data_IF_798280317318
#
_entry.id   IF_798280317318
#
_cell.length_a   1.000
_cell.length_b   1.000
_cell.length_c   1.000
_cell.angle_alpha   90.00
_cell.angle_beta   90.00
_cell.angle_gamma   90.00
#
_symmetry.space_group_name_H-M   'P 1'
#
loop_
_entity.id
_entity.type
_entity.pdbx_description
1 polymer ?
#
# COMPACT_ATOMS: atom_id res chain seq x y z
N UNK A 1 31.13 -6.43 -4.25
CA UNK A 1 30.54 -5.06 -4.48
C UNK A 1 29.54 -5.21 -3.83
N UNK A 2 28.56 -4.09 -3.04
CA UNK A 2 27.77 -4.67 -2.15
C UNK A 2 27.11 -4.32 -2.83
N UNK A 3 25.49 -4.58 -3.48
CA UNK A 3 23.99 -4.79 -4.10
C UNK A 3 23.27 -3.94 -3.53
N UNK A 4 22.36 -3.26 -4.65
CA UNK A 4 21.15 -2.73 -3.71
C UNK A 4 20.48 -2.15 -4.73
N UNK A 5 19.28 -2.40 -3.39
CA UNK A 5 17.89 -2.41 -3.98
C UNK A 5 17.14 -1.14 -3.10
N UNK A 6 16.33 -0.28 -4.15
CA UNK A 6 16.57 1.40 -3.65
C UNK A 6 14.34 1.03 -3.28
N UNK A 7 14.21 2.13 -3.00
CA UNK A 7 13.11 2.78 -2.73
C UNK A 7 13.17 4.27 -3.15
N UNK A 8 12.26 4.52 -4.49
CA UNK A 8 11.60 5.34 -5.03
C UNK A 8 10.66 6.14 -4.91
N UNK A 9 10.37 6.96 -4.54
CA UNK A 9 8.95 7.67 -3.89
C UNK A 9 8.91 9.18 -3.77
N UNK A 10 8.20 9.95 -3.31
CA UNK A 10 8.42 11.65 -2.82
C UNK A 10 6.87 11.54 -2.11
N UNK A 11 7.69 11.87 -0.45
CA UNK A 11 8.30 11.76 0.11
C UNK A 11 9.01 10.66 0.24
N UNK A 12 10.09 9.74 0.80
CA UNK A 12 10.13 8.49 1.35
C UNK A 12 10.87 8.18 2.36
N UNK A 13 11.59 9.58 2.92
CA UNK A 13 12.12 9.59 4.52
C UNK A 13 11.89 8.93 5.49
N UNK A 14 10.58 8.61 5.81
CA UNK A 14 9.52 7.80 7.06
C UNK A 14 9.24 6.15 6.29
N UNK A 15 10.13 6.34 5.14
CA UNK A 15 9.61 4.05 5.24
C UNK A 15 10.43 3.71 6.23
N UNK A 16 9.61 2.73 6.81
CA UNK A 16 9.90 1.52 7.74
C UNK A 16 10.75 0.42 6.85
N UNK A 17 10.39 0.26 5.11
CA UNK A 17 10.30 -0.89 4.30
C UNK A 17 12.61 -1.27 4.14
N UNK A 18 12.94 0.30 5.02
CA UNK A 18 14.58 -0.66 4.68
C UNK A 18 15.39 -0.81 5.92
N UNK A 19 14.56 -1.11 7.40
CA UNK A 19 14.52 -1.76 8.40
C UNK A 19 14.11 -3.10 7.85
N UNK A 20 13.30 -3.79 7.34
CA UNK A 20 12.62 -5.00 7.26
C UNK A 20 13.47 -5.34 5.85
N UNK A 21 13.65 -4.93 4.83
CA UNK A 21 14.80 -5.36 4.48
C UNK A 21 16.27 -5.61 4.40
N UNK A 22 16.79 -4.82 4.88
CA UNK A 22 18.18 -4.81 5.88
C UNK A 22 18.40 -6.07 6.79
N UNK A 23 17.29 -6.01 7.67
CA UNK A 23 17.36 -7.15 8.57
C UNK A 23 17.37 -8.55 7.69
N UNK A 24 16.35 -8.66 6.45
CA UNK A 24 16.28 -9.64 5.89
C UNK A 24 17.45 -9.96 5.00
N UNK A 25 18.28 -9.50 4.47
CA UNK A 25 19.71 -9.37 3.77
C UNK A 25 20.84 -10.16 4.67
N UNK A 26 20.91 -9.14 6.14
CA UNK A 26 21.64 -9.55 7.23
C UNK A 26 21.25 -11.39 7.55
N UNK A 27 20.21 -11.73 7.96
CA UNK A 27 19.30 -12.66 8.35
C UNK A 27 20.17 -14.20 7.46
N UNK A 28 20.22 -13.98 5.94
CA UNK A 28 20.60 -14.58 4.93
C UNK A 28 21.97 -14.48 4.19
N UNK A 29 22.43 -13.54 4.82
CA UNK A 29 24.41 -13.27 4.66
C UNK A 29 24.02 -12.87 2.95
N UNK A 30 23.22 -11.61 2.75
CA UNK A 30 23.21 -11.50 1.48
C UNK A 30 23.73 -9.91 1.40
N UNK A 31 25.20 -10.14 0.62
CA UNK A 31 25.67 -8.42 0.66
C UNK A 31 24.96 -7.56 0.31
N UNK A 32 23.87 -7.03 0.36
CA UNK A 32 22.99 -5.71 -0.18
C UNK A 32 22.29 -4.84 0.70
N UNK A 33 22.45 -3.65 0.34
CA UNK A 33 21.90 -2.77 1.20
C UNK A 33 20.58 -2.25 0.35
N UNK A 34 19.57 -1.79 1.41
CA UNK A 34 18.38 -1.15 0.82
C UNK A 34 18.69 0.45 1.36
N UNK A 35 18.04 1.49 0.08
CA UNK A 35 18.15 3.09 -0.38
C UNK A 35 16.72 3.44 -0.09
N UNK A 36 16.97 4.63 0.39
CA UNK A 36 15.87 5.43 0.38
C UNK A 36 16.03 6.32 -1.18
N UNK A 37 15.16 6.24 -1.99
CA UNK A 37 15.47 7.29 -3.38
C UNK A 37 14.46 8.52 -3.29
N UNK A 38 14.86 9.55 -2.19
CA UNK A 38 13.45 10.74 -2.37
C UNK A 38 13.52 11.51 -3.87
N UNK A 39 12.67 10.98 -4.83
CA UNK A 39 12.26 11.30 -6.55
C UNK A 39 11.21 12.31 -6.52
N UNK A 40 11.24 13.56 -6.83
CA UNK A 40 10.41 14.13 -7.34
C UNK A 40 9.60 13.55 -8.74
N UNK A 41 8.33 13.85 -9.57
CA UNK A 41 7.99 13.08 -10.10
C UNK A 41 8.59 13.17 -11.44
N UNK A 42 9.61 14.52 -11.67
CA UNK A 42 10.39 14.97 -12.67
C UNK A 42 11.65 14.07 -13.16
N UNK A 43 11.84 13.65 -11.66
CA UNK A 43 13.08 12.86 -11.87
C UNK A 43 13.34 11.61 -11.90
N UNK A 44 11.61 10.99 -11.85
CA UNK A 44 11.45 9.29 -12.19
C UNK A 44 11.95 8.75 -13.12
N UNK A 45 12.22 9.24 -14.31
CA UNK A 45 12.54 8.31 -15.48
C UNK A 45 14.01 8.24 -15.53
N UNK A 46 14.87 9.61 -14.92
CA UNK A 46 16.17 9.08 -14.51
C UNK A 46 16.39 8.33 -13.25
N UNK A 47 15.76 8.22 -12.46
CA UNK A 47 15.57 6.94 -11.31
C UNK A 47 15.21 5.90 -12.06
N UNK A 48 14.68 5.71 -12.80
CA UNK A 48 14.31 4.12 -13.48
C UNK A 48 15.56 4.01 -14.27
N UNK A 49 16.01 5.06 -15.03
CA UNK A 49 16.88 4.76 -15.74
C UNK A 49 18.70 4.31 -14.94
N UNK A 50 18.78 4.35 -14.08
CA UNK A 50 19.98 4.11 -12.72
C UNK A 50 19.57 2.73 -12.34
N UNK A 51 18.69 1.63 -12.16
CA UNK A 51 18.41 0.80 -12.13
C UNK A 51 18.98 -0.10 -13.33
N UNK A 52 19.67 0.24 -14.59
CA UNK A 52 20.33 -0.80 -15.48
C UNK A 52 21.92 -1.34 -15.21
N UNK A 53 21.91 0.17 -13.57
CA UNK A 53 23.72 -0.16 -13.31
C UNK A 53 23.49 -1.84 -12.80
N UNK A 54 24.90 -2.46 -12.90
CA UNK A 54 24.85 -3.70 -12.62
C UNK A 54 25.43 -4.00 -11.07
N UNK A 55 25.13 -2.98 -10.45
CA UNK A 55 25.05 -3.32 -8.78
C UNK A 55 23.53 -3.01 -8.14
N UNK A 56 22.62 -3.02 -8.84
CA UNK A 56 21.11 -2.74 -8.53
C UNK A 56 20.43 -3.79 -8.40
N UNK A 57 19.85 -5.07 -7.85
CA UNK A 57 19.42 -5.77 -8.25
C UNK A 57 17.72 -5.49 -8.18
N UNK A 58 17.23 -4.93 -7.67
CA UNK A 58 15.66 -3.89 -7.91
C UNK A 58 15.70 -3.14 -7.22
N UNK A 59 14.11 -2.69 -6.90
CA UNK A 59 13.49 -1.35 -6.81
C UNK A 59 12.12 -1.73 -6.27
N UNK A 60 12.08 -0.92 -4.91
CA UNK A 60 10.04 -0.59 -4.85
C UNK A 60 9.99 0.40 -5.37
N UNK A 61 8.84 0.70 -5.54
CA UNK A 61 8.33 2.00 -6.47
C UNK A 61 7.27 2.34 -5.29
N UNK A 62 6.68 3.55 -4.76
CA UNK A 62 6.02 4.01 -3.74
C UNK A 62 5.04 5.16 -4.38
N UNK A 63 4.23 5.93 -3.83
CA UNK A 63 3.51 7.39 -4.13
C UNK A 63 4.97 8.32 -4.23
N UNK A 64 4.66 9.10 -5.40
CA UNK A 64 2.91 8.94 -6.43
C UNK A 64 3.55 8.39 -7.57
N UNK A 65 4.29 7.25 -7.45
CA UNK A 65 5.11 6.88 -9.15
C UNK A 65 4.50 6.02 -9.77
N UNK A 66 3.79 4.52 -8.99
CA UNK A 66 3.06 3.24 -9.09
C UNK A 66 2.61 3.63 -10.68
N UNK A 67 2.23 3.98 -10.75
CA UNK A 67 0.62 4.62 -12.27
C UNK A 67 2.07 5.11 -13.34
N UNK A 68 2.45 5.66 -12.99
CA UNK A 68 3.68 6.44 -14.43
C UNK A 68 4.95 5.46 -14.57
N UNK A 69 5.43 4.50 -13.45
CA UNK A 69 5.98 3.42 -13.70
C UNK A 69 5.83 2.57 -15.13
N UNK A 70 4.43 1.68 -14.95
CA UNK A 70 4.58 1.31 -16.34
C UNK A 70 4.70 1.56 -17.81
N UNK A 71 5.09 2.64 -17.80
CA UNK A 71 5.76 2.84 -18.92
C UNK A 71 7.37 3.43 -19.29
N UNK A 72 8.08 3.21 -18.07
CA UNK A 72 9.58 3.29 -17.54
C UNK A 72 9.77 1.79 -17.59
N UNK A 73 9.42 1.18 -17.63
CA UNK A 73 10.25 -0.67 -17.52
C UNK A 73 9.90 -0.96 -19.11
N UNK A 74 10.58 -2.07 -18.90
CA UNK A 74 10.57 -2.89 -20.53
C UNK A 74 9.55 -3.63 -20.73
N UNK A 75 8.99 -4.46 -19.44
CA UNK A 75 7.98 -5.54 -19.38
C UNK A 75 7.60 -5.48 -18.43
N UNK A 76 6.35 -5.79 -18.03
CA UNK A 76 5.59 -6.08 -17.10
C UNK A 76 5.09 -7.35 -16.72
N UNK A 77 4.52 -7.84 -15.85
CA UNK A 77 4.17 -8.85 -15.06
C UNK A 77 2.50 -8.78 -15.59
N UNK A 78 1.72 -10.01 -15.99
CA UNK A 78 0.14 -10.16 -16.18
C UNK A 78 -0.13 -8.97 -14.50
N UNK A 79 0.24 -9.53 -13.31
CA UNK A 79 -0.54 -8.46 -12.28
C UNK A 79 -0.05 -6.90 -12.26
N UNK A 80 0.92 -6.96 -12.51
CA UNK A 80 1.43 -5.54 -12.70
C UNK A 80 0.50 -4.54 -13.77
N UNK A 81 0.46 -5.54 -15.21
CA UNK A 81 -0.32 -5.06 -16.51
C UNK A 81 -2.01 -5.03 -15.97
N UNK A 82 -2.39 -6.33 -15.09
CA UNK A 82 -3.96 -6.29 -14.45
C UNK A 82 -4.24 -5.16 -13.71
N UNK A 83 -3.25 -4.85 -12.73
CA UNK A 83 -3.52 -3.74 -12.00
C UNK A 83 -3.46 -2.21 -12.22
N UNK A 84 -2.62 -2.28 -13.24
CA UNK A 84 -2.32 -0.80 -14.21
C UNK A 84 -1.20 0.44 -12.75
N UNK A 85 -0.49 -0.73 -11.94
CA UNK A 85 0.72 -0.05 -11.28
C UNK A 85 1.54 -0.73 -10.51
N UNK A 86 2.86 0.03 -10.76
CA UNK A 86 4.08 -1.05 -10.29
C UNK A 86 4.61 -0.59 -8.98
N UNK A 87 4.56 -1.39 -8.11
CA UNK A 87 5.27 -1.31 -7.08
C UNK A 87 6.72 -1.55 -6.93
N UNK A 88 7.00 -2.82 -7.47
CA UNK A 88 8.48 -3.80 -7.58
C UNK A 88 9.04 -3.54 -9.02
N UNK A 89 10.10 -3.75 -9.20
CA UNK A 89 10.62 -3.75 -10.30
C UNK A 89 12.17 -5.00 -10.38
N UNK A 90 12.42 -5.85 -11.05
CA UNK A 90 13.46 -6.77 -11.37
C UNK A 90 14.38 -6.36 -12.57
N UNK A 91 15.58 -6.64 -12.06
CA UNK A 91 16.40 -6.56 -13.57
C UNK A 91 16.78 -7.86 -13.87
N UNK A 92 16.27 -7.99 -15.06
CA UNK A 92 17.01 -8.98 -16.06
C UNK A 92 18.16 -8.78 -17.28
N UNK A 93 19.18 -8.93 -16.88
CA UNK A 93 20.43 -8.02 -17.90
C UNK A 93 20.32 -6.36 -17.39
N UNK A 94 20.29 -6.30 -18.68
CA UNK A 94 19.87 -4.54 -18.36
C UNK A 94 18.11 -4.04 -18.46
N UNK A 95 17.35 -5.26 -18.75
CA UNK A 95 15.82 -5.49 -18.49
C UNK A 95 15.31 -5.38 -17.56
N UNK A 96 14.52 -4.01 -17.49
CA UNK A 96 13.58 -3.93 -15.86
C UNK A 96 12.17 -4.58 -16.55
N UNK A 97 11.68 -5.34 -15.56
CA UNK A 97 10.60 -5.98 -15.27
C UNK A 97 9.51 -4.82 -14.14
N UNK A 98 8.26 -4.93 -14.27
CA UNK A 98 7.36 -4.41 -13.18
C UNK A 98 6.60 -5.02 -12.58
N UNK A 99 5.70 -5.20 -11.72
CA UNK A 99 5.60 -6.23 -10.45
C UNK A 99 4.40 -5.72 -10.06
N UNK A 100 3.96 -6.35 -9.21
CA UNK A 100 3.08 -5.74 -8.41
C UNK A 100 2.43 -6.71 -7.07
N UNK A 101 3.35 -6.51 -6.18
CA UNK A 101 3.69 -7.09 -4.95
C UNK A 101 2.46 -6.37 -3.62
N UNK A 102 1.79 -5.06 -4.26
CA UNK A 102 0.96 -4.80 -3.19
C UNK A 102 -0.43 -5.73 -3.23
N UNK A 103 -0.76 -6.35 -4.25
CA UNK A 103 -1.67 -7.50 -4.53
C UNK A 103 -1.61 -8.71 -3.26
N UNK A 104 -0.61 -9.32 -3.53
CA UNK A 104 -0.44 -10.12 -2.57
C UNK A 104 -0.44 -10.00 -1.12
N UNK A 105 -0.01 -9.05 -0.99
CA UNK A 105 -0.06 -8.52 0.26
C UNK A 105 -1.17 -7.90 0.94
N UNK A 106 -1.91 -7.29 0.15
CA UNK A 106 -3.43 -7.14 0.22
C UNK A 106 -4.48 -8.04 0.78
N UNK A 107 -4.11 -9.21 -0.66
CA UNK A 107 -4.79 -10.64 -0.04
C UNK A 107 -4.25 -10.61 1.61
N UNK A 108 -3.05 -11.57 1.83
CA UNK A 108 -2.90 -11.74 3.00
C UNK A 108 -3.76 -10.74 4.06
N UNK A 109 -3.54 -9.22 3.74
CA UNK A 109 -4.06 -8.29 5.52
C UNK A 109 -5.66 -8.58 5.10
N UNK A 110 -6.24 -9.02 3.95
CA UNK A 110 -7.65 -9.00 3.77
C UNK A 110 -8.50 -10.52 4.27
N UNK A 111 -7.12 -11.47 4.15
CA UNK A 111 -7.79 -12.81 4.51
C UNK A 111 -7.89 -12.59 6.75
N UNK A 112 -6.59 -12.13 7.21
CA UNK A 112 -6.58 -11.60 8.20
C UNK A 112 -7.40 -10.81 8.91
N UNK A 113 -8.54 -9.85 8.55
CA UNK A 113 -9.33 -9.51 8.62
C UNK A 113 -10.57 -9.59 8.59
N UNK A 114 -11.06 -10.40 7.39
CA UNK A 114 -12.21 -11.16 7.38
C UNK A 114 -12.40 -12.32 8.13
N UNK A 115 -11.33 -13.00 7.89
CA UNK A 115 -10.88 -14.56 8.68
C UNK A 115 -12.28 -15.80 7.88
N UNK A 116 -12.68 -15.88 8.32
CA UNK A 116 -13.85 -17.29 8.31
C UNK A 116 -14.89 -17.33 7.88
N UNK A 117 -15.33 -15.76 8.54
CA UNK A 117 -16.99 -15.33 8.27
C UNK A 117 -17.37 -15.29 6.78
N UNK A 118 -18.75 -15.52 7.02
CA UNK A 118 -19.37 -15.85 5.62
C UNK A 118 -20.24 -14.26 5.69
N UNK A 119 -19.72 -13.45 5.11
CA UNK A 119 -20.30 -11.83 4.84
C UNK A 119 -21.10 -11.13 3.02
N UNK A 120 -21.93 -10.68 3.18
CA UNK A 120 -21.79 -10.51 1.59
C UNK A 120 -20.41 -9.44 1.25
N UNK A 121 -20.22 -9.58 0.06
CA UNK A 121 -18.61 -9.27 -0.70
C UNK A 121 -19.03 -8.30 -1.57
N UNK A 122 -19.58 -7.02 -0.69
CA UNK A 122 -19.18 -5.59 -1.02
C UNK A 122 -18.30 -4.28 -0.14
N UNK A 123 -17.94 -3.69 -1.10
CA UNK A 123 -16.67 -3.11 -0.17
C UNK A 123 -16.59 -1.70 -0.37
N UNK A 124 -16.14 -0.66 0.63
CA UNK A 124 -16.29 1.10 0.22
C UNK A 124 -14.30 1.01 0.26
N UNK A 125 -14.18 1.37 -0.78
CA UNK A 125 -12.58 1.72 -1.15
C UNK A 125 -12.38 3.65 -1.08
N UNK A 126 -11.72 4.12 -0.22
CA UNK A 126 -11.54 5.44 0.07
C UNK A 126 -10.18 5.82 -1.29
N UNK A 127 -9.87 6.27 -2.04
CA UNK A 127 -8.62 6.61 -2.64
C UNK A 127 -8.84 5.97 -4.05
N UNK A 128 -7.94 6.45 -5.33
CA UNK A 128 -7.67 5.66 -6.63
C UNK A 128 -6.39 5.86 -6.90
N UNK A 129 -5.31 6.11 -6.16
CA UNK A 129 -4.29 5.68 -6.63
C UNK A 129 -3.39 4.65 -6.69
N UNK A 130 -2.11 3.96 -6.49
CA UNK A 130 -1.63 2.91 -6.94
C UNK A 130 -1.87 2.08 -5.60
N UNK A 131 -2.01 1.85 -4.64
CA UNK A 131 -1.98 1.27 -3.48
C UNK A 131 -4.14 0.97 -3.65
N UNK A 132 -4.99 1.97 -3.87
CA UNK A 132 -6.20 1.21 -4.57
C UNK A 132 -6.49 0.38 -5.10
N UNK A 133 -5.61 0.66 -6.63
CA UNK A 133 -5.49 -0.52 -7.68
C UNK A 133 -5.19 -1.88 -7.03
N UNK A 134 -4.21 -1.63 -6.17
CA UNK A 134 -3.93 -3.56 -5.58
C UNK A 134 -5.01 -4.15 -4.69
N UNK A 135 -6.04 -3.14 -4.29
CA UNK A 135 -6.51 -3.14 -3.70
C UNK A 135 -8.07 -3.53 -4.04
N UNK A 136 -8.46 -2.98 -5.02
CA UNK A 136 -9.40 -2.85 -6.07
C UNK A 136 -9.48 -4.66 -7.16
N UNK A 137 -8.35 -4.19 -7.43
CA UNK A 137 -8.04 -5.69 -8.21
C UNK A 137 -7.81 -7.16 -7.35
N UNK A 138 -7.58 -6.82 -5.95
CA UNK A 138 -7.14 -8.28 -5.26
C UNK A 138 -8.92 -8.14 -5.06
N UNK A 139 -9.98 -7.23 -4.26
CA UNK A 139 -11.34 -7.52 -3.77
C UNK A 139 -12.22 -8.17 -5.49
N UNK A 140 -11.84 -7.97 -6.42
CA UNK A 140 -12.05 -8.72 -7.28
C UNK A 140 -11.81 -10.15 -7.66
N UNK A 141 -10.79 -10.23 -7.58
CA UNK A 141 -10.12 -11.41 -7.50
C UNK A 141 -11.03 -12.40 -6.03
N UNK A 142 -10.70 -11.78 -5.11
CA UNK A 142 -11.53 -12.53 -4.08
C UNK A 142 -13.19 -12.90 -4.07
N UNK A 143 -13.32 -12.05 -4.93
CA UNK A 143 -14.92 -12.38 -5.49
C UNK A 143 -15.63 -11.36 -4.86
N UNK A 144 -15.63 -10.60 -4.63
CA UNK A 144 -16.45 -9.17 -4.08
C UNK A 144 -17.44 -8.84 -5.48
N UNK A 145 -18.87 -8.74 -4.99
CA UNK A 145 -19.68 -8.39 -5.93
C UNK A 145 -20.07 -7.15 -6.25
N UNK A 146 -19.39 -5.88 -5.40
CA UNK A 146 -19.78 -4.69 -5.69
C UNK A 146 -18.38 -3.84 -4.44
N UNK A 147 -18.04 -2.88 -5.26
CA UNK A 147 -17.13 -2.14 -4.80
C UNK A 147 -17.32 -0.84 -5.12
N UNK A 148 -16.96 0.04 -4.11
CA UNK A 148 -17.34 1.92 -4.74
C UNK A 148 -16.37 2.33 -4.18
N UNK A 149 -16.19 3.27 -5.03
CA UNK A 149 -14.48 3.81 -5.06
C UNK A 149 -14.98 5.35 -4.81
N UNK A 150 -14.40 5.94 -3.51
CA UNK A 150 -14.59 7.45 -3.55
C UNK A 150 -13.63 8.04 -3.57
N UNK A 151 -13.03 9.05 -4.34
CA UNK A 151 -11.81 9.87 -4.51
C UNK A 151 -12.49 11.57 -4.50
N UNK A 152 -11.36 12.47 -4.07
CA UNK A 152 -11.96 13.27 -3.77
C UNK A 152 -11.76 14.55 -5.27
N UNK A 153 -11.38 14.02 -6.09
CA UNK A 153 -11.50 13.91 -7.64
C UNK A 153 -12.02 13.09 -8.25
N UNK A 154 -13.36 13.11 -8.32
CA UNK A 154 -14.60 12.43 -8.96
C UNK A 154 -13.48 11.39 -10.03
N UNK A 155 -12.71 12.57 -11.17
CA UNK A 155 -12.73 11.77 -12.68
C UNK A 155 -11.68 10.46 -12.08
N UNK A 156 -10.99 11.08 -10.86
CA UNK A 156 -9.42 9.69 -10.50
C UNK A 156 -10.41 8.47 -10.97
N UNK A 157 -11.33 8.25 -9.94
CA UNK A 157 -12.03 7.18 -9.30
C UNK A 157 -13.15 6.75 -10.74
N UNK A 158 -13.22 7.23 -11.50
CA UNK A 158 -13.96 6.98 -12.58
C UNK A 158 -12.93 6.42 -13.45
N UNK A 159 -11.49 6.94 -13.16
CA UNK A 159 -10.75 6.40 -14.63
C UNK A 159 -10.00 4.93 -13.95
N UNK A 160 -10.51 4.90 -12.47
CA UNK A 160 -9.84 3.45 -11.84
C UNK A 160 -11.23 2.69 -12.30
N UNK A 161 -12.30 2.96 -12.47
CA UNK A 161 -13.16 2.18 -12.61
C UNK A 161 -13.40 2.17 -13.94
N UNK A 162 -13.33 2.93 -15.24
CA UNK A 162 -13.04 2.43 -16.35
C UNK A 162 -11.82 1.41 -16.51
N UNK A 163 -10.66 1.72 -16.49
CA UNK A 163 -9.70 0.73 -16.21
C UNK A 163 -10.04 -1.09 -15.50
N UNK A 164 -10.65 -1.13 -14.30
CA UNK A 164 -11.28 -2.55 -14.62
C UNK A 164 -12.69 -3.16 -15.11
N UNK A 165 -12.98 -2.30 -15.42
CA UNK A 165 -14.62 -2.59 -16.36
C UNK A 165 -14.81 -3.52 -17.31
N UNK A 166 -13.22 -4.29 -17.22
CA UNK A 166 -13.27 -5.43 -18.24
C UNK A 166 -13.12 -6.72 -17.09
N UNK A 167 -12.46 -6.66 -16.15
CA UNK A 167 -12.40 -7.93 -15.17
C UNK A 167 -13.20 -7.41 -14.13
N UNK A 168 -14.07 -6.70 -14.40
CA UNK A 168 -15.18 -6.17 -13.17
C UNK A 168 -17.08 -6.44 -14.29
N UNK A 169 -17.05 -7.11 -15.26
CA UNK A 169 -17.79 -7.39 -15.93
C UNK A 169 -18.81 -8.21 -15.34
N UNK A 170 -18.65 -8.67 -13.99
CA UNK A 170 -19.39 -9.92 -13.63
C UNK A 170 -19.90 -9.23 -12.16
N UNK A 171 -19.68 -8.05 -12.45
CA UNK A 171 -19.67 -7.08 -10.58
C UNK A 171 -20.03 -6.00 -10.85
N UNK A 172 -20.40 -5.23 -10.02
CA UNK A 172 -20.66 -3.78 -10.11
C UNK A 172 -19.66 -3.14 -9.27
N UNK A 173 -18.52 -2.26 -9.99
CA UNK A 173 -17.62 -1.35 -9.89
C UNK A 173 -18.40 -0.11 -10.07
N UNK A 174 -18.36 0.69 -8.93
CA UNK A 174 -18.71 2.47 -9.37
C UNK A 174 -17.54 3.16 -8.96
N UNK A 175 -17.94 4.46 -9.42
CA UNK A 175 -16.64 6.08 -8.78
C UNK A 175 -18.27 6.38 -8.07
N UNK A 176 -17.94 7.27 -7.06
CA UNK A 176 -19.07 7.76 -6.48
C UNK A 176 -18.38 9.25 -5.96
N UNK A 177 -19.07 10.38 -6.70
CA UNK A 177 -18.79 11.66 -5.64
C UNK A 177 -18.45 11.76 -4.37
N UNK A 178 -17.50 11.96 -3.89
CA UNK A 178 -16.98 12.41 -1.99
C UNK A 178 -18.18 13.29 -1.61
N UNK A 179 -19.15 12.98 -1.43
CA UNK A 179 -20.10 13.77 -0.47
C UNK A 179 -20.48 12.71 1.06
N UNK A 180 -20.32 13.34 1.94
CA UNK A 180 -20.84 12.74 3.10
C UNK A 180 -21.99 11.77 3.15
N UNK A 181 -23.02 12.37 3.31
CA UNK A 181 -24.42 11.17 2.64
C UNK A 181 -24.09 10.25 2.02
N UNK A 182 -23.55 10.31 0.82
CA UNK A 182 -23.51 9.53 -0.26
C UNK A 182 -22.49 7.96 0.15
N UNK A 183 -21.56 8.59 1.11
CA UNK A 183 -20.61 7.65 1.66
C UNK A 183 -21.29 6.51 2.48
N UNK A 184 -22.08 7.46 3.72
CA UNK A 184 -22.58 7.11 4.67
C UNK A 184 -23.67 5.90 4.28
N UNK A 185 -24.82 6.16 2.85
CA UNK A 185 -25.61 5.46 2.36
C UNK A 185 -24.29 4.01 1.67
N UNK A 186 -23.92 4.64 1.67
CA UNK A 186 -23.22 3.35 0.64
C UNK A 186 -22.20 2.73 1.63
N UNK A 187 -21.70 3.19 2.94
CA UNK A 187 -21.43 2.26 3.57
C UNK A 187 -22.12 1.68 4.97
N UNK A 188 -23.54 1.57 4.72
CA UNK A 188 -24.67 1.28 5.23
C UNK A 188 -24.70 -0.40 4.61
N UNK A 189 -24.51 -0.28 3.62
CA UNK A 189 -24.51 -1.09 2.29
C UNK A 189 -23.19 -2.44 2.49
N UNK A 190 -22.23 -1.97 2.78
CA UNK A 190 -21.09 -2.56 2.83
C UNK A 190 -20.61 -3.38 4.20
N UNK A 191 -19.48 -4.26 3.69
CA UNK A 191 -19.12 -5.18 5.14
C UNK A 191 -17.23 -4.76 5.54
N UNK A 192 -16.77 -4.61 3.98
CA UNK A 192 -15.50 -3.92 4.24
C UNK A 192 -15.64 -2.83 3.67
N UNK A 193 -14.59 -1.92 4.68
CA UNK A 193 -13.82 -0.27 4.04
C UNK A 193 -12.61 -0.28 4.08
N UNK A 194 -12.04 -0.35 3.19
CA UNK A 194 -10.52 0.01 3.17
C UNK A 194 -10.02 1.90 2.58
N UNK A 195 -9.36 2.28 3.45
CA UNK A 195 -8.86 3.87 3.25
C UNK A 195 -7.31 3.40 2.53
N UNK A 196 -7.23 3.30 1.34
CA UNK A 196 -6.31 3.65 0.75
C UNK A 196 -5.92 4.99 0.07
N UNK A 197 -6.07 5.77 1.10
CA UNK A 197 -5.46 7.34 0.57
C UNK A 197 -4.17 7.19 1.46
N UNK A 198 -3.77 8.56 1.48
CA UNK A 198 -2.60 9.14 2.71
C UNK A 198 -3.04 9.73 3.56
N UNK A 199 -4.19 10.17 3.87
CA UNK A 199 -4.85 10.50 5.26
C UNK A 199 -4.61 9.77 6.11
N UNK A 200 -4.22 10.31 7.31
CA UNK A 200 -3.95 9.63 8.60
C UNK A 200 -2.21 8.81 8.48
N UNK A 201 -1.18 9.36 7.62
CA UNK A 201 0.17 9.15 7.41
C UNK A 201 1.00 10.26 8.55
N UNK A 202 0.33 11.36 8.66
CA UNK A 202 0.96 12.66 8.96
C UNK A 202 -0.50 13.63 9.44
N UNK A 203 -0.25 13.66 11.11
CA UNK A 203 -1.52 14.80 11.81
C UNK A 203 -2.92 13.96 11.93
N UNK A 204 -3.41 14.15 12.37
CA UNK A 204 -4.35 13.19 13.29
C UNK A 204 -5.75 13.75 12.71
N UNK A 205 -5.46 12.82 11.33
CA UNK A 205 -6.85 13.47 10.14
C UNK A 205 -7.64 11.88 10.24
N UNK A 206 -8.60 11.71 10.02
CA UNK A 206 -9.26 10.89 9.49
C UNK A 206 -9.98 11.06 7.78
N UNK A 207 -9.92 10.22 6.77
CA UNK A 207 -10.57 10.51 5.67
C UNK A 207 -12.18 10.55 5.54
N UNK A 208 -12.35 10.29 6.64
CA UNK A 208 -14.54 10.63 6.53
C UNK A 208 -14.76 10.82 8.17
N UNK A 209 -15.77 11.20 8.24
CA UNK A 209 -16.06 11.80 9.76
C UNK A 209 -16.30 10.29 10.54
N UNK A 210 -16.24 10.04 11.49
CA UNK A 210 -16.49 8.92 12.66
C UNK A 210 -17.73 8.73 12.28
N UNK A 211 -18.60 9.65 12.31
CA UNK A 211 -20.20 9.18 12.62
C UNK A 211 -20.99 9.44 11.53
N UNK A 212 -20.27 8.71 10.30
CA UNK A 212 -20.91 8.07 9.14
C UNK A 212 -20.40 6.55 8.91
N UNK A 213 -19.20 6.12 9.98
CA UNK A 213 -19.06 4.88 9.77
C UNK A 213 -20.23 3.98 10.73
N UNK A 214 -20.92 3.33 10.23
CA UNK A 214 -22.26 2.07 10.64
C UNK A 214 -21.07 1.13 11.43
N UNK A 215 -21.97 0.52 12.78
CA UNK A 215 -20.95 -0.76 13.43
C UNK A 215 -21.34 -1.59 12.68
N UNK A 216 -20.05 -3.00 12.95
CA UNK A 216 -19.92 -3.87 12.37
C UNK A 216 -19.23 -4.15 10.71
N UNK A 217 -18.66 -2.67 10.88
CA UNK A 217 -17.98 -2.98 9.19
C UNK A 217 -16.52 -3.57 9.77
N UNK A 218 -16.22 -4.19 8.73
CA UNK A 218 -14.57 -4.64 8.99
C UNK A 218 -13.50 -3.56 8.09
N UNK A 219 -12.98 -3.20 9.25
CA UNK A 219 -11.47 -1.48 8.59
C UNK A 219 -10.72 -2.00 8.42
N UNK A 220 -9.67 -1.58 7.00
CA UNK A 220 -8.07 -1.46 6.60
C UNK A 220 -7.85 -0.40 6.47
N UNK A 221 -7.17 0.05 7.08
CA UNK A 221 -6.90 1.75 7.17
C UNK A 221 -4.84 0.72 6.08
N UNK A 222 -4.86 1.17 5.18
CA UNK A 222 -3.65 1.37 4.59
C UNK A 222 -1.90 2.05 4.75
N UNK A 223 -2.71 2.83 5.72
CA UNK A 223 -1.58 3.31 6.88
C UNK A 223 -1.29 2.38 8.13
N UNK A 224 0.03 2.21 7.97
CA UNK A 224 0.76 1.90 9.00
C UNK A 224 1.73 2.08 9.77
N UNK A 225 1.91 3.43 9.70
CA UNK A 225 2.97 4.37 10.63
C UNK A 225 1.73 6.10 10.36
N UNK A 226 1.13 6.38 12.06
CA UNK A 226 1.18 6.02 12.65
C UNK A 226 0.37 4.51 13.00
N UNK A 227 0.64 3.40 14.25
CA UNK A 227 0.33 2.23 14.14
C UNK A 227 -1.54 2.38 14.26
N UNK A 228 -1.72 3.36 14.95
CA UNK A 228 -3.23 3.72 15.11
C UNK A 228 -3.52 4.89 14.85
N UNK A 229 -4.15 5.29 13.76
CA UNK A 229 -4.73 6.11 13.35
C UNK A 229 -5.43 6.80 13.75
N UNK A 230 -6.56 7.89 13.30
CA UNK A 230 -7.99 8.10 13.49
C UNK A 230 -8.88 8.20 13.13
N UNK A 231 -8.95 7.61 12.04
CA UNK A 231 -9.72 6.40 11.22
C UNK A 231 -10.11 5.25 12.00
N UNK A 232 -8.90 4.40 12.03
CA UNK A 232 -9.12 3.36 13.34
C UNK A 232 -9.66 3.43 14.40
N UNK A 233 -9.53 4.85 15.15
CA UNK A 233 -10.12 5.21 16.32
C UNK A 233 -11.16 5.50 16.22
N UNK A 234 -11.68 6.20 15.34
CA UNK A 234 -13.26 6.37 14.88
C UNK A 234 -14.31 4.77 14.48
N UNK A 235 -13.33 4.17 14.04
CA UNK A 235 -13.91 2.70 13.57
C UNK A 235 -14.02 2.06 14.58
N UNK A 236 -13.22 2.24 15.49
CA UNK A 236 -13.44 1.59 16.67
C UNK A 236 -14.45 1.52 17.54
N UNK A 237 -14.39 3.27 17.83
CA UNK A 237 -15.42 3.91 18.79
C UNK A 237 -17.26 3.43 17.63
N UNK A 238 -17.47 3.46 16.70
CA UNK A 238 -18.30 3.28 16.22
C UNK A 238 -18.58 1.65 16.00
N UNK A 239 -17.74 0.36 16.56
CA UNK A 239 -18.08 -0.75 17.02
C UNK A 239 -17.78 -0.86 15.84
N UNK A 240 -16.80 -0.89 14.77
CA UNK A 240 -16.43 -1.06 13.83
C UNK A 240 -14.85 -1.91 13.57
N UNK A 241 -14.17 -3.14 14.44
CA UNK A 241 -12.94 -3.57 14.30
C UNK A 241 -12.41 -2.94 13.00
N UNK A 242 -11.12 -2.70 13.49
CA UNK A 242 -10.21 -2.23 11.93
C UNK A 242 -8.76 -3.13 12.11
N UNK A 243 -7.90 -3.22 11.26
CA UNK A 243 -6.59 -3.36 11.56
C UNK A 243 -5.91 -2.06 10.39
N UNK A 244 -4.27 -1.84 10.61
CA UNK A 244 -3.51 -1.02 9.72
C UNK A 244 -2.92 -2.14 8.61
N UNK A 245 -2.20 -1.28 7.74
CA UNK A 245 -1.67 -1.95 6.79
C UNK A 245 0.30 -2.62 6.68
N UNK A 246 -0.35 -2.67 8.26
CA UNK A 246 1.25 -3.52 8.68
C UNK A 246 1.31 -4.55 7.90
N UNK A 247 0.66 -5.24 8.09
CA UNK A 247 0.52 -7.00 7.36
C UNK A 247 0.89 -6.97 5.87
N UNK A 248 -0.11 -5.88 5.12
CA UNK A 248 -0.16 -6.03 3.81
C UNK A 248 1.72 -5.21 3.17
N UNK A 249 2.29 -4.23 4.44
CA UNK A 249 3.96 -3.52 3.82
C UNK A 249 4.76 -4.63 4.37
N UNK A 250 4.28 -5.53 5.39
CA UNK A 250 5.48 -6.97 5.81
C UNK A 250 5.26 -8.09 4.41
N UNK A 251 3.74 -8.55 3.95
CA UNK A 251 4.07 -9.32 2.81
C UNK A 251 3.87 -8.87 1.51
N UNK A 252 4.21 -7.70 1.19
CA UNK A 252 4.32 -7.01 -0.56
C UNK A 252 5.77 -7.05 -0.42
N UNK A 253 6.50 -6.89 0.84
CA UNK A 253 7.82 -6.18 0.93
C UNK A 253 8.59 -7.72 1.04
N UNK A 254 7.92 -9.27 1.44
CA UNK A 254 8.50 -10.31 1.24
C UNK A 254 8.54 -11.00 -0.09
N UNK A 255 7.43 -10.55 -0.39
CA UNK A 255 7.39 -11.37 -2.14
C UNK A 255 8.29 -10.38 -3.30
N UNK A 256 8.26 -9.50 -2.99
CA UNK A 256 9.59 -7.91 -3.32
C UNK A 256 10.77 -8.80 -3.06
N UNK A 257 11.09 -8.87 -1.88
CA UNK A 257 12.37 -9.96 -1.51
C UNK A 257 12.61 -10.97 -2.04
N UNK A 258 11.65 -12.09 -2.58
CA UNK A 258 11.76 -13.09 -2.77
C UNK A 258 12.04 -12.81 -4.44
N UNK A 259 11.59 -11.97 -5.83
CA UNK A 259 11.31 -11.84 -6.46
C UNK A 259 13.59 -10.84 -6.48
N UNK A 260 13.59 -10.41 -6.07
CA UNK A 260 15.44 -9.76 -6.00
C UNK A 260 16.25 -10.68 -6.01
N UNK A 261 16.28 -11.75 -4.67
CA UNK A 261 17.22 -13.06 -4.30
C UNK A 261 16.87 -14.04 -4.73
N UNK A 262 16.10 -14.23 -5.31
CA UNK A 262 15.39 -15.91 -5.86
C UNK A 262 15.00 -17.04 -4.11
N UNK A 263 15.44 -16.17 -3.20
CA UNK A 263 14.94 -17.18 -1.97
C UNK A 263 14.13 -16.78 -1.14
N UNK A 264 13.14 -17.65 -0.34
CA UNK A 264 12.56 -17.51 0.23
C UNK A 264 12.75 -16.01 1.30
N UNK A 265 11.97 -15.08 1.69
CA UNK A 265 12.03 -14.27 2.58
C UNK A 265 11.55 -14.78 4.21
N UNK A 266 12.51 -14.15 5.02
CA UNK A 266 12.67 -14.47 6.30
C UNK A 266 11.54 -13.42 7.05
N UNK A 267 10.57 -13.89 6.44
CA UNK A 267 8.80 -12.90 7.02
C UNK A 267 9.17 -12.50 8.58
N UNK A 268 9.49 -13.17 9.76
CA UNK A 268 9.36 -12.98 11.20
C UNK A 268 10.46 -12.35 11.62
N UNK A 269 11.86 -12.54 10.64
CA UNK A 269 13.07 -11.35 10.91
C UNK A 269 12.09 -9.97 10.68
N UNK A 270 11.52 -9.67 9.25
CA UNK A 270 11.21 -8.52 8.77
C UNK A 270 10.15 -8.16 9.64
N UNK A 271 9.21 -9.18 10.58
CA UNK A 271 8.38 -8.64 10.89
C UNK A 271 8.93 -7.69 12.38
N UNK A 272 9.93 -8.57 13.29
CA UNK A 272 10.42 -8.06 14.36
C UNK A 272 11.09 -6.67 13.71
N UNK A 273 11.91 -6.89 13.21
CA UNK A 273 13.15 -5.44 12.40
C UNK A 273 11.82 -4.24 12.06
N UNK A 274 10.59 -4.66 11.42
CA UNK A 274 9.58 -3.65 10.90
C UNK A 274 8.87 -3.33 12.41
N UNK A 275 8.62 -3.79 13.16
CA UNK A 275 8.00 -3.33 14.40
C UNK A 275 9.19 -2.88 15.31
N UNK A 276 10.58 -3.44 15.27
CA UNK A 276 11.68 -2.01 16.44
C UNK A 276 11.94 -1.05 15.98
N UNK A 277 11.93 -0.75 14.24
CA UNK A 277 11.80 0.53 13.82
C UNK A 277 10.77 1.49 14.28
N UNK A 278 9.26 0.89 14.13
CA UNK A 278 8.17 1.45 14.25
C UNK A 278 8.28 2.04 15.44
N UNK A 279 8.39 1.02 16.46
CA UNK A 279 8.93 1.43 18.12
C UNK A 279 9.97 2.84 18.32
N UNK A 280 10.66 2.53 17.89
CA UNK A 280 12.34 3.89 17.49
C UNK A 280 11.79 4.93 16.85
N UNK A 281 10.73 5.39 15.91
CA UNK A 281 10.51 6.53 15.09
C UNK A 281 9.41 6.69 16.16
N UNK A 282 8.45 6.38 16.91
CA UNK A 282 7.29 6.52 18.04
C UNK A 282 7.75 7.40 19.14
N UNK A 283 9.28 6.95 19.69
CA UNK A 283 9.79 7.47 20.96
C UNK A 283 10.38 8.58 20.16
N UNK A 284 10.94 8.64 19.10
CA UNK A 284 11.48 10.02 18.50
C UNK A 284 10.74 11.27 18.20
N UNK A 285 9.32 11.20 17.86
CA UNK A 285 8.49 11.68 17.69
C UNK A 285 8.02 12.72 18.80
N UNK A 286 7.76 11.78 19.78
CA UNK A 286 7.38 11.80 21.14
C UNK A 286 8.73 13.17 21.87
N UNK A 287 9.74 13.19 21.72
CA UNK A 287 10.86 13.77 22.19
C UNK A 287 10.93 15.14 21.24
N UNK A 288 10.76 15.31 19.77
CA UNK A 288 10.70 15.98 18.98
C UNK A 288 9.39 17.41 19.91
N UNK A 289 8.39 16.59 20.41
CA UNK A 289 7.58 17.06 20.54
C UNK A 289 7.42 17.88 22.23
N UNK A 290 7.93 17.12 22.90
CA UNK A 290 8.86 17.40 24.26
C UNK A 290 9.49 19.33 24.18
N UNK A 291 10.59 18.80 23.09
CA UNK A 291 11.62 19.78 23.35
C UNK A 291 11.11 21.32 22.68
N UNK A 292 10.11 21.16 21.57
CA UNK A 292 9.58 22.49 21.06
C UNK A 292 8.66 22.83 21.85
N UNK A 293 7.66 22.53 22.97
CA UNK A 293 7.31 23.19 24.01
C UNK A 293 7.73 23.84 25.02
N UNK A 294 9.09 24.02 25.09
CA UNK A 294 9.88 24.49 25.94
C UNK A 294 10.30 25.63 26.31
N UNK A 295 9.82 26.09 24.61
CA UNK A 295 10.70 27.86 24.39
C UNK A 295 9.59 28.85 24.24
#
# INVERSE_FOLDING_TARGET
MTKRVVLIGHPVAHSLSGAMHGAAFEALGIDAAYELWDRPPLALAEAIGELRGDEVLGANVTIPHKEKTLVLVDRLTEEAHATGAVNTITREGRRLIGHNTDVPGFRVALDALVGKQKMPRQAVVLGSGGGARAVVYGLIAEGFQRIVVFNRHLHRAEGLARFFARSAAHMELRAMPWHESIIEAELAKAKVLVNATSVGMSGDQSPIPGEVIPPGLLVLDLVYNPPVTRFLRDAEAAGSPGMNGELMLLHQGAAAFTLWTGQPAPVEVMRTALQAARAAAAVADTGAVAAAGED
#
